data_IF_593904035789
#
_entry.id   IF_593904035789
#
_cell.length_a   1.000
_cell.length_b   1.000
_cell.length_c   1.000
_cell.angle_alpha   90.00
_cell.angle_beta   90.00
_cell.angle_gamma   90.00
#
_symmetry.space_group_name_H-M   'P 1'
#
loop_
_entity.id
_entity.type
_entity.pdbx_description
1 polymer ?
#
# COMPACT_ATOMS: atom_id res chain seq x y z
N UNK A 1 -55.62 45.84 -18.35
CA UNK A 1 -54.82 46.73 -17.54
C UNK A 1 -53.21 46.15 -17.33
N UNK A 2 -52.67 46.77 -18.25
CA UNK A 2 -51.17 46.59 -18.77
C UNK A 2 -50.14 46.51 -17.44
N UNK A 3 -49.00 45.89 -17.50
CA UNK A 3 -47.87 45.97 -16.16
C UNK A 3 -46.83 44.44 -17.14
N UNK A 4 -46.03 45.42 -17.79
CA UNK A 4 -44.58 45.80 -18.16
C UNK A 4 -44.08 44.51 -17.62
N UNK A 5 -43.57 43.49 -19.15
CA UNK A 5 -42.58 42.86 -19.17
C UNK A 5 -41.55 44.04 -19.72
N UNK A 6 -40.72 43.95 -18.67
CA UNK A 6 -39.61 44.93 -18.62
C UNK A 6 -38.35 43.68 -19.09
N UNK A 7 -37.70 43.44 -20.24
CA UNK A 7 -36.51 42.82 -20.59
C UNK A 7 -35.44 43.38 -20.19
N UNK A 8 -34.33 42.98 -19.39
CA UNK A 8 -33.10 43.52 -19.34
C UNK A 8 -32.42 43.02 -20.39
N UNK A 9 -32.10 44.03 -21.12
CA UNK A 9 -30.70 43.83 -22.17
C UNK A 9 -29.93 44.09 -21.68
N UNK A 10 -29.00 43.13 -21.40
CA UNK A 10 -27.55 42.90 -21.03
C UNK A 10 -26.75 43.94 -21.66
N UNK A 11 -26.09 44.85 -21.79
CA UNK A 11 -24.99 45.19 -22.22
C UNK A 11 -24.05 44.67 -23.19
N UNK A 12 -24.05 44.83 -24.26
CA UNK A 12 -22.69 43.91 -25.03
C UNK A 12 -21.65 43.86 -24.60
N UNK A 13 -21.32 45.35 -23.73
CA UNK A 13 -19.59 45.85 -22.83
C UNK A 13 -19.84 44.02 -21.67
N UNK A 14 -21.07 44.45 -20.87
CA UNK A 14 -21.57 42.97 -19.73
C UNK A 14 -21.46 42.19 -20.40
N UNK A 15 -21.40 41.42 -21.73
CA UNK A 15 -21.71 40.15 -22.07
C UNK A 15 -20.14 39.87 -22.66
N UNK A 16 -19.48 40.94 -23.03
CA UNK A 16 -17.63 40.87 -23.37
C UNK A 16 -17.00 40.16 -22.19
N UNK A 17 -17.36 41.54 -21.36
CA UNK A 17 -16.90 41.40 -19.11
C UNK A 17 -17.37 39.59 -18.86
N UNK A 18 -18.16 39.33 -19.10
CA UNK A 18 -18.70 37.93 -18.93
C UNK A 18 -17.75 36.50 -19.62
N UNK A 19 -17.66 36.68 -20.78
CA UNK A 19 -17.09 35.93 -21.79
C UNK A 19 -15.55 36.35 -21.18
N UNK A 20 -15.02 37.54 -21.34
CA UNK A 20 -13.43 37.75 -20.96
C UNK A 20 -12.78 36.95 -19.31
N UNK A 21 -14.41 37.02 -18.42
CA UNK A 21 -13.98 36.88 -17.09
C UNK A 21 -14.35 35.10 -17.25
N UNK A 22 -15.02 34.53 -17.87
CA UNK A 22 -15.13 32.80 -18.15
C UNK A 22 -13.87 32.25 -19.00
N UNK A 23 -13.43 32.81 -20.23
CA UNK A 23 -11.81 32.67 -20.17
C UNK A 23 -10.92 32.84 -19.45
N UNK A 24 -10.62 33.77 -18.82
CA UNK A 24 -10.08 34.22 -18.03
C UNK A 24 -9.86 33.08 -16.60
N UNK A 25 -11.26 32.41 -16.20
CA UNK A 25 -11.49 31.64 -14.75
C UNK A 25 -10.80 30.39 -15.46
N UNK A 26 -11.17 29.99 -16.81
CA UNK A 26 -11.38 28.61 -17.36
C UNK A 26 -9.41 28.58 -17.63
N UNK A 27 -8.58 29.52 -17.76
CA UNK A 27 -7.05 29.98 -17.90
C UNK A 27 -6.72 29.54 -16.60
N UNK A 28 -7.13 30.14 -15.45
CA UNK A 28 -6.73 29.84 -14.48
C UNK A 28 -7.13 28.19 -13.76
N UNK A 29 -8.05 27.91 -13.62
CA UNK A 29 -8.75 26.36 -13.38
C UNK A 29 -8.19 25.46 -14.51
N UNK A 30 -8.04 25.59 -15.64
CA UNK A 30 -7.74 24.58 -16.44
C UNK A 30 -6.40 24.42 -16.76
N UNK A 31 -5.90 25.59 -17.45
CA UNK A 31 -4.66 25.72 -18.17
C UNK A 31 -3.23 25.81 -17.02
N UNK A 32 -3.67 26.76 -16.07
CA UNK A 32 -3.13 26.53 -14.98
C UNK A 32 -2.45 25.40 -14.50
N UNK A 33 -3.88 24.96 -13.84
CA UNK A 33 -2.79 23.56 -13.24
C UNK A 33 -1.80 22.56 -14.21
N UNK A 34 -2.61 22.29 -15.68
CA UNK A 34 -1.89 21.61 -16.50
C UNK A 34 -0.48 22.25 -17.40
N UNK A 35 -0.47 23.25 -16.95
CA UNK A 35 0.94 23.87 -17.18
C UNK A 35 1.62 24.09 -15.55
N UNK A 36 1.00 24.13 -14.58
CA UNK A 36 1.83 23.63 -13.52
C UNK A 36 2.43 22.25 -13.39
N UNK A 37 1.37 20.80 -13.74
CA UNK A 37 2.02 20.00 -14.01
C UNK A 37 3.01 19.88 -14.92
N UNK A 38 2.96 20.24 -16.12
CA UNK A 38 3.79 20.60 -17.29
C UNK A 38 5.29 21.38 -17.18
N UNK A 39 4.78 22.51 -15.95
CA UNK A 39 6.17 23.08 -15.27
C UNK A 39 6.82 22.56 -13.18
N UNK A 40 5.55 21.54 -12.95
CA UNK A 40 6.54 20.56 -11.79
C UNK A 40 6.78 19.31 -12.69
N UNK A 41 7.51 19.39 -13.86
CA UNK A 41 8.70 19.26 -13.65
C UNK A 41 10.02 19.88 -12.49
N UNK A 42 10.15 18.89 -11.59
CA UNK A 42 10.37 19.07 -10.37
C UNK A 42 11.94 20.36 -11.21
N UNK A 43 11.57 21.15 -9.90
CA UNK A 43 12.80 21.98 -9.95
C UNK A 43 13.87 21.62 -8.53
N UNK A 44 13.91 20.02 -8.58
CA UNK A 44 15.06 19.85 -8.11
C UNK A 44 16.47 19.62 -9.19
N UNK A 45 16.35 21.21 -9.27
CA UNK A 45 17.65 21.23 -10.03
C UNK A 45 19.25 21.03 -9.72
N UNK A 46 19.20 20.64 -8.32
CA UNK A 46 20.66 20.43 -7.41
C UNK A 46 20.79 18.72 -6.93
N UNK A 47 19.87 18.05 -7.49
CA UNK A 47 20.81 16.47 -7.48
C UNK A 47 20.69 15.46 -8.71
N UNK A 48 21.94 15.25 -9.11
CA UNK A 48 21.81 15.04 -10.49
C UNK A 48 21.09 13.14 -10.35
N UNK A 49 19.70 12.86 -10.32
CA UNK A 49 19.25 11.50 -10.39
C UNK A 49 19.61 10.53 -11.86
N UNK A 50 20.67 11.51 -12.10
CA UNK A 50 21.36 10.51 -13.85
C UNK A 50 21.59 9.10 -13.68
N UNK A 51 21.72 8.97 -12.15
CA UNK A 51 22.36 7.54 -11.60
C UNK A 51 20.95 6.44 -11.58
N UNK A 52 19.64 7.04 -12.32
CA UNK A 52 18.54 6.71 -11.98
C UNK A 52 17.92 6.30 -13.32
N UNK A 53 17.46 5.05 -14.14
CA UNK A 53 17.46 4.61 -14.91
C UNK A 53 15.80 4.65 -15.68
N UNK A 54 15.29 6.27 -15.67
CA UNK A 54 13.72 6.78 -15.48
C UNK A 54 13.08 5.40 -17.00
N UNK A 55 14.21 5.52 -18.20
CA UNK A 55 13.68 5.06 -19.24
C UNK A 55 12.51 3.74 -19.01
N UNK A 56 13.55 2.40 -17.80
CA UNK A 56 12.70 1.50 -17.32
C UNK A 56 11.35 1.84 -16.67
N UNK A 57 11.39 2.94 -15.78
CA UNK A 57 10.66 3.03 -14.80
C UNK A 57 9.15 3.32 -15.16
N UNK A 58 8.29 1.82 -15.50
CA UNK A 58 7.38 1.83 -16.21
C UNK A 58 6.62 0.13 -15.66
N UNK A 59 5.40 -0.11 -15.38
CA UNK A 59 4.99 -1.30 -14.92
C UNK A 59 4.91 -2.01 -16.44
N UNK A 60 5.45 -2.64 -16.71
CA UNK A 60 5.17 -3.94 -17.92
C UNK A 60 4.43 -5.31 -17.61
N UNK A 61 4.54 -6.03 -18.53
CA UNK A 61 3.65 -7.39 -18.76
C UNK A 61 4.04 -8.13 -20.02
N UNK A 62 3.61 -9.08 -20.24
CA UNK A 62 3.42 -10.22 -21.28
C UNK A 62 2.21 -9.45 -22.27
N UNK A 63 1.73 -9.93 -23.30
CA UNK A 63 0.54 -9.29 -24.20
C UNK A 63 -0.65 -10.46 -23.58
N UNK A 64 -0.16 -11.04 -22.54
CA UNK A 64 -1.19 -11.99 -22.18
C UNK A 64 -1.85 -11.55 -20.78
N UNK A 65 -1.04 -10.32 -20.22
CA UNK A 65 -1.36 -9.65 -18.72
C UNK A 65 -2.28 -9.28 -18.44
N UNK A 66 -3.60 -9.45 -18.22
CA UNK A 66 -4.67 -8.92 -17.92
C UNK A 66 -4.59 -7.76 -17.01
N UNK A 67 -3.71 -8.33 -16.07
CA UNK A 67 -2.88 -7.66 -14.86
C UNK A 67 -2.88 -6.12 -15.00
N UNK A 68 -1.95 -5.81 -16.27
CA UNK A 68 -0.95 -4.43 -16.72
C UNK A 68 -2.55 -3.75 -17.06
N UNK A 69 -3.27 -4.35 -17.90
CA UNK A 69 -4.95 -3.53 -18.65
C UNK A 69 -5.35 -3.24 -17.22
N UNK A 70 -5.74 -3.95 -16.58
CA UNK A 70 -6.55 -3.62 -15.00
C UNK A 70 -6.15 -2.66 -14.25
N UNK A 71 -4.70 -2.53 -14.32
CA UNK A 71 -4.30 -1.20 -13.74
C UNK A 71 -4.25 -0.31 -14.10
N UNK A 72 -4.40 -0.45 -15.31
CA UNK A 72 -4.59 0.91 -15.88
C UNK A 72 -6.06 1.47 -16.25
N UNK A 73 -7.44 0.78 -16.52
CA UNK A 73 -8.46 0.86 -16.34
C UNK A 73 -9.21 1.08 -14.73
N UNK A 74 -8.24 0.48 -13.88
CA UNK A 74 -8.73 0.85 -12.02
C UNK A 74 -8.18 2.31 -12.19
N UNK A 75 -7.07 2.88 -12.18
CA UNK A 75 -6.57 3.87 -12.13
C UNK A 75 -7.48 5.01 -12.84
N UNK A 76 -7.54 5.11 -13.81
CA UNK A 76 -8.20 5.64 -14.99
C UNK A 76 -9.82 5.88 -14.09
N UNK A 77 -10.42 4.77 -13.97
CA UNK A 77 -11.95 5.20 -13.65
C UNK A 77 -11.80 5.79 -12.35
N UNK A 78 -11.05 5.43 -11.44
CA UNK A 78 -10.95 6.23 -10.18
C UNK A 78 -10.69 7.49 -10.10
N UNK A 79 -10.07 7.94 -10.93
CA UNK A 79 -9.93 9.65 -11.37
C UNK A 79 -10.83 10.08 -12.16
N UNK A 80 -11.63 9.11 -13.28
CA UNK A 80 -12.35 10.13 -13.87
C UNK A 80 -13.91 10.02 -13.20
N UNK A 81 -14.40 9.00 -12.67
CA UNK A 81 -15.07 8.68 -12.25
C UNK A 81 -15.50 8.77 -10.75
N UNK A 82 -14.47 8.49 -9.79
CA UNK A 82 -14.41 8.63 -8.20
C UNK A 82 -14.73 7.30 -8.23
N UNK A 83 -14.53 6.32 -8.77
CA UNK A 83 -14.78 4.99 -8.34
C UNK A 83 -13.90 4.02 -7.25
N UNK A 84 -14.27 3.76 -6.20
CA UNK A 84 -13.47 3.20 -4.87
C UNK A 84 -12.03 2.36 -5.45
N UNK A 85 -11.03 2.74 -5.28
CA UNK A 85 -9.83 2.05 -5.67
C UNK A 85 -9.28 0.99 -3.94
N UNK A 86 -8.83 0.05 -4.40
CA UNK A 86 -8.58 -0.86 -2.83
C UNK A 86 -7.41 -1.49 -3.72
N UNK A 87 -5.69 -1.44 -2.65
CA UNK A 87 -4.89 -1.70 -2.72
C UNK A 87 -4.21 -2.38 -2.11
N UNK A 88 -3.69 -3.86 -1.95
CA UNK A 88 -3.04 -3.88 -0.75
C UNK A 88 -1.37 -4.56 -1.37
N UNK A 89 -0.44 -4.03 -0.49
CA UNK A 89 1.04 -4.11 -0.83
C UNK A 89 1.48 -5.16 -0.02
N UNK A 90 2.11 -6.04 -0.16
CA UNK A 90 2.75 -6.77 1.01
C UNK A 90 4.04 -7.09 0.43
N UNK A 91 4.92 -7.35 1.64
CA UNK A 91 6.18 -7.47 1.57
C UNK A 91 7.26 -7.14 3.13
N UNK A 92 8.25 -6.83 2.85
CA UNK A 92 9.17 -7.14 4.18
C UNK A 92 9.29 -6.24 5.20
N UNK A 93 10.68 -5.89 5.17
CA UNK A 93 11.06 -4.82 5.96
C UNK A 93 11.09 -3.15 5.38
N UNK A 94 10.76 -3.17 3.81
CA UNK A 94 11.01 -2.57 2.60
C UNK A 94 8.93 -1.51 3.14
N UNK A 95 8.35 -2.86 3.44
CA UNK A 95 6.86 -2.75 3.43
C UNK A 95 6.47 -1.91 4.59
N UNK A 96 6.94 -2.77 5.69
CA UNK A 96 6.82 -2.37 7.23
C UNK A 96 7.38 -1.10 7.86
N UNK A 97 7.81 -0.39 7.34
CA UNK A 97 8.73 1.16 7.58
C UNK A 97 7.64 2.23 6.65
N UNK A 98 6.72 1.67 6.21
CA UNK A 98 6.01 2.41 5.24
C UNK A 98 6.37 3.62 4.58
N UNK A 99 7.22 4.31 4.70
CA UNK A 99 8.26 5.34 4.29
C UNK A 99 7.97 5.10 2.46
N UNK A 100 8.29 3.82 1.72
CA UNK A 100 7.33 3.72 0.52
C UNK A 100 6.45 3.86 -0.25
N UNK A 101 5.32 2.88 0.85
CA UNK A 101 4.02 2.97 0.49
C UNK A 101 2.71 4.10 0.79
N UNK A 102 3.46 4.91 1.90
CA UNK A 102 3.06 6.33 2.48
C UNK A 102 3.27 7.28 1.26
N UNK A 103 4.94 7.27 0.60
CA UNK A 103 4.30 8.04 -0.57
C UNK A 103 3.90 7.89 -1.46
N UNK A 104 3.67 6.28 -2.07
CA UNK A 104 2.76 6.15 -3.36
C UNK A 104 1.51 6.36 -2.84
N UNK A 105 0.70 6.11 -1.77
CA UNK A 105 -0.43 6.29 -1.11
C UNK A 105 -0.85 7.77 -1.19
N UNK A 106 -0.26 8.44 -0.54
CA UNK A 106 -0.18 10.12 -0.81
C UNK A 106 -0.30 10.94 -2.22
N UNK A 107 0.83 10.46 -3.23
CA UNK A 107 0.70 10.31 -4.47
C UNK A 107 -0.55 10.27 -5.01
N UNK A 108 -0.49 9.35 -5.06
CA UNK A 108 -1.89 8.01 -5.81
C UNK A 108 -3.11 9.34 -5.02
N UNK A 109 -3.41 9.49 -3.80
CA UNK A 109 -4.27 10.04 -3.29
C UNK A 109 -5.05 11.49 -3.76
N UNK A 110 -3.67 12.54 -4.24
CA UNK A 110 -3.41 13.35 -5.00
C UNK A 110 -3.78 13.42 -6.12
N UNK A 111 -3.25 12.83 -6.67
CA UNK A 111 -3.32 12.31 -7.85
C UNK A 111 -5.01 11.85 -8.99
N UNK A 112 -5.79 10.87 -7.86
CA UNK A 112 -6.93 10.70 -7.90
C UNK A 112 -8.36 11.97 -7.59
N UNK A 113 -7.70 12.37 -6.67
CA UNK A 113 -9.08 13.52 -5.95
C UNK A 113 -8.78 14.25 -4.94
N UNK A 114 -7.41 14.59 -4.27
CA UNK A 114 -7.42 15.01 -3.18
C UNK A 114 -8.23 15.24 -1.81
N UNK A 115 -8.86 14.14 -1.92
CA UNK A 115 -10.03 13.86 -1.02
C UNK A 115 -9.37 12.96 -0.32
N UNK A 116 -10.73 12.07 0.97
CA UNK A 116 -10.67 11.29 1.60
C UNK A 116 -9.67 9.44 1.58
N UNK A 117 -8.76 9.83 2.24
CA UNK A 117 -8.18 8.48 1.85
C UNK A 117 -8.04 7.66 3.02
N UNK A 118 -8.35 5.70 3.06
CA UNK A 118 -7.86 5.40 4.01
C UNK A 118 -6.51 4.92 4.19
N UNK A 119 -5.81 4.96 5.80
CA UNK A 119 -4.98 4.37 5.86
C UNK A 119 -4.69 2.94 5.49
N UNK A 120 -5.89 2.18 5.85
CA UNK A 120 -6.17 0.64 5.29
C UNK A 120 -5.69 -0.13 6.26
N UNK A 121 -5.00 -1.56 6.19
CA UNK A 121 -3.86 -2.40 7.25
C UNK A 121 -3.25 -1.48 7.85
N UNK A 122 -3.01 -1.71 9.37
CA UNK A 122 -2.41 -2.01 10.32
C UNK A 122 -1.93 -3.39 11.29
N UNK A 123 -0.82 -2.93 11.83
CA UNK A 123 -0.56 -3.54 12.80
C UNK A 123 0.93 -3.00 14.18
N UNK A 124 -0.03 -3.53 15.39
CA UNK A 124 0.27 -2.92 16.21
C UNK A 124 2.18 -3.38 16.70
N UNK A 125 2.84 -2.87 16.00
CA UNK A 125 4.18 -3.74 15.63
C UNK A 125 5.08 -3.55 17.29
N UNK A 126 5.22 -2.76 18.13
CA UNK A 126 6.07 -2.32 19.03
C UNK A 126 5.20 -3.30 20.27
N UNK A 127 3.99 -3.53 20.46
CA UNK A 127 3.13 -4.37 20.82
C UNK A 127 4.59 -5.64 21.09
N UNK A 128 4.87 -6.20 19.85
CA UNK A 128 5.37 -7.50 19.11
C UNK A 128 7.29 -6.68 19.24
N UNK A 129 7.55 -5.71 19.58
CA UNK A 129 9.09 -5.39 19.97
C UNK A 129 9.68 -5.48 18.43
N UNK A 130 8.68 -4.67 17.41
CA UNK A 130 9.41 -4.39 16.49
C UNK A 130 8.69 -3.24 16.17
N UNK A 131 9.50 -2.00 15.19
CA UNK A 131 9.38 -0.99 14.91
C UNK A 131 7.93 -0.71 14.16
N UNK A 132 7.03 0.35 14.75
CA UNK A 132 5.67 0.84 14.10
C UNK A 132 6.52 1.98 12.72
N UNK A 133 5.55 2.05 11.56
CA UNK A 133 5.53 3.07 10.70
C UNK A 133 5.31 4.51 11.78
N UNK A 134 6.48 5.37 11.21
CA UNK A 134 6.19 6.64 11.50
C UNK A 134 4.60 7.88 11.57
N UNK A 135 3.51 7.18 11.05
CA UNK A 135 2.54 7.74 10.78
C UNK A 135 1.59 7.65 12.04
N UNK A 136 1.62 6.28 12.99
CA UNK A 136 0.57 6.29 14.23
C UNK A 136 1.63 5.68 15.18
N UNK A 137 1.04 5.62 16.42
CA UNK A 137 1.75 5.40 17.60
C UNK A 137 0.65 4.55 18.61
N UNK A 138 1.39 3.57 19.20
CA UNK A 138 0.65 2.13 19.38
C UNK A 138 0.75 1.94 21.17
N UNK A 139 -0.29 2.19 21.84
CA UNK A 139 -0.15 1.81 23.45
C UNK A 139 -0.93 0.43 23.58
N UNK A 140 -0.58 -0.11 24.71
CA UNK A 140 -0.83 -1.34 25.07
C UNK A 140 -0.63 -1.93 26.54
N UNK A 141 -1.61 -2.70 27.16
CA UNK A 141 -1.33 -3.15 28.53
C UNK A 141 -1.63 -4.61 28.66
N UNK A 142 -0.79 -5.23 29.51
CA UNK A 142 -0.97 -6.93 29.75
C UNK A 142 0.61 -7.46 28.86
N UNK A 143 0.47 -8.86 28.90
CA UNK A 143 1.41 -9.60 28.31
C UNK A 143 1.49 -10.10 26.65
N UNK A 144 2.05 -9.85 25.93
CA UNK A 144 1.62 -9.91 24.29
C UNK A 144 3.02 -10.77 23.74
N UNK A 145 2.64 -11.90 23.72
CA UNK A 145 3.71 -12.62 22.73
C UNK A 145 3.49 -12.37 21.08
N UNK A 146 5.04 -12.29 20.72
CA UNK A 146 5.15 -12.24 18.77
C UNK A 146 5.19 -13.70 18.84
N UNK A 147 4.22 -13.54 17.25
CA UNK A 147 4.42 -15.13 16.87
C UNK A 147 5.19 -14.76 14.98
N UNK A 148 6.03 -15.42 15.05
CA UNK A 148 6.83 -14.93 13.52
C UNK A 148 6.52 -16.28 12.89
N UNK A 149 6.52 -16.12 11.36
CA UNK A 149 7.21 -17.58 10.68
C UNK A 149 8.45 -18.30 11.30
N UNK A 150 8.26 -19.59 11.16
CA UNK A 150 9.14 -20.41 11.17
C UNK A 150 8.86 -21.84 10.38
N UNK A 151 10.00 -22.38 9.48
CA UNK A 151 9.79 -23.59 8.66
C UNK A 151 8.98 -24.54 9.93
N UNK A 152 9.12 -24.86 11.69
CA UNK A 152 9.12 -25.52 12.19
C UNK A 152 7.92 -25.07 13.52
N UNK A 153 7.41 -24.03 12.87
CA UNK A 153 6.08 -23.53 13.43
C UNK A 153 4.90 -22.85 13.12
N UNK A 154 3.85 -23.91 13.42
CA UNK A 154 2.22 -23.67 13.01
C UNK A 154 1.51 -22.48 13.37
N UNK A 155 2.26 -21.07 13.75
CA UNK A 155 1.78 -20.32 14.67
C UNK A 155 0.92 -19.52 14.10
N UNK A 156 -0.16 -19.10 14.90
CA UNK A 156 -1.07 -18.70 13.71
C UNK A 156 -0.71 -16.90 12.85
N UNK A 157 -0.34 -16.99 11.91
CA UNK A 157 0.15 -15.35 11.37
C UNK A 157 -1.53 -15.02 10.50
N UNK A 158 -0.92 -13.61 10.38
CA UNK A 158 -2.22 -12.66 9.89
C UNK A 158 -1.74 -12.77 8.41
N UNK A 159 -2.11 -11.26 7.84
CA UNK A 159 -1.92 -10.68 6.62
C UNK A 159 -0.79 -10.10 6.35
N UNK A 160 -0.21 -9.77 7.25
CA UNK A 160 1.05 -9.30 7.35
C UNK A 160 2.72 -9.96 7.73
N UNK A 161 1.96 -11.39 8.10
CA UNK A 161 3.00 -12.75 8.24
C UNK A 161 3.79 -12.73 9.44
N UNK A 162 2.68 -11.71 10.61
CA UNK A 162 3.11 -11.73 12.13
C UNK A 162 1.53 -11.63 12.69
N UNK A 163 1.78 -12.18 14.06
CA UNK A 163 0.26 -11.66 14.81
C UNK A 163 1.20 -11.76 16.46
N UNK A 164 -0.13 -11.04 17.38
CA UNK A 164 0.45 -10.70 18.84
C UNK A 164 -0.65 -11.83 19.33
N UNK A 165 -0.35 -12.62 20.37
CA UNK A 165 -1.17 -13.28 21.32
C UNK A 165 -1.01 -12.88 22.71
N UNK A 166 -2.47 -12.99 23.05
CA UNK A 166 -2.12 -13.34 24.70
C UNK A 166 -2.59 -14.14 25.43
N UNK A 167 -2.39 -14.69 26.54
CA UNK A 167 -3.89 -15.37 27.36
C UNK A 167 -4.26 -14.66 28.90
N UNK A 168 -3.97 -13.00 28.67
CA UNK A 168 -3.62 -12.18 29.86
C UNK A 168 -5.25 -11.42 29.37
N UNK A 169 -6.17 -11.86 30.29
CA UNK A 169 -7.53 -11.01 30.68
C UNK A 169 -7.73 -9.43 30.27
N UNK A 170 -7.04 -9.18 30.94
CA UNK A 170 -6.25 -7.64 31.43
C UNK A 170 -5.87 -6.82 29.87
N UNK A 171 -5.32 -7.32 29.20
CA UNK A 171 -4.48 -6.51 28.02
C UNK A 171 -5.66 -6.38 26.81
N UNK A 172 -4.60 -5.31 26.57
CA UNK A 172 -5.26 -3.70 25.88
C UNK A 172 -4.31 -3.53 24.75
N UNK A 173 -5.34 -2.83 24.05
CA UNK A 173 -4.66 -2.59 22.59
C UNK A 173 -5.19 -1.01 21.54
N UNK A 174 -4.03 -0.31 21.74
CA UNK A 174 -4.56 0.98 20.45
C UNK A 174 -3.72 1.54 19.79
N UNK A 175 -4.02 1.87 18.59
CA UNK A 175 -3.49 2.68 17.33
C UNK A 175 -3.98 4.11 17.76
N UNK A 176 -3.24 5.26 17.16
CA UNK A 176 -3.60 6.52 16.86
C UNK A 176 -2.97 6.71 16.13
N UNK A 177 -3.63 6.92 14.43
CA UNK A 177 -3.13 7.71 13.53
C UNK A 177 -2.69 9.38 14.15
N UNK A 178 -0.98 9.71 13.89
CA UNK A 178 -1.05 11.40 13.77
C UNK A 178 -1.73 11.72 12.71
N UNK A 179 -2.18 12.99 13.27
CA UNK A 179 -3.12 14.03 12.43
C UNK A 179 -2.41 15.20 11.69
N UNK A 180 -0.90 15.57 11.96
CA UNK A 180 0.27 16.08 11.09
C UNK A 180 0.56 15.27 9.90
N UNK A 181 0.24 13.80 9.99
CA UNK A 181 0.72 12.65 8.27
C UNK A 181 -0.27 13.44 7.43
N UNK A 182 0.76 14.01 6.15
CA UNK A 182 -0.28 14.25 4.98
C UNK A 182 -0.82 12.94 4.19
N UNK A 183 -1.49 13.39 3.92
CA UNK A 183 -2.40 12.02 3.12
C UNK A 183 -3.40 10.93 4.00
N UNK A 184 -3.68 11.07 4.89
CA UNK A 184 -4.17 10.65 5.95
C UNK A 184 -5.74 11.31 6.41
N UNK A 185 -6.73 10.61 6.37
CA UNK A 185 -7.84 11.05 7.02
C UNK A 185 -8.62 10.39 7.84
N UNK A 186 -9.09 11.01 8.74
CA UNK A 186 -9.58 10.27 9.71
C UNK A 186 -10.24 9.10 9.54
N UNK A 187 -10.74 7.76 10.64
CA UNK A 187 -11.11 6.82 10.25
C UNK A 187 -12.18 6.95 11.29
N UNK A 188 -13.62 6.23 9.65
CA UNK A 188 -15.48 5.91 10.84
C UNK A 188 -15.90 4.26 10.50
N UNK A 189 -14.66 3.62 10.43
CA UNK A 189 -14.93 2.19 10.39
C UNK A 189 -13.46 1.68 10.55
N UNK A 190 -13.88 0.22 11.38
CA UNK A 190 -12.46 -0.31 12.10
C UNK A 190 -13.10 -2.07 12.20
N UNK A 191 -11.72 -2.55 11.35
CA UNK A 191 -12.26 -3.58 11.53
C UNK A 191 -10.65 -4.66 12.22
N UNK A 192 -11.17 -5.61 13.03
CA UNK A 192 -10.28 -6.01 13.86
C UNK A 192 -9.91 -7.36 13.27
N UNK A 193 -8.77 -8.14 13.16
CA UNK A 193 -8.98 -9.49 11.98
C UNK A 193 -8.18 -10.07 13.40
N UNK A 194 -8.61 -11.08 14.29
CA UNK A 194 -8.08 -11.67 15.12
C UNK A 194 -9.12 -12.96 15.10
N UNK A 195 -8.04 -14.06 16.00
CA UNK A 195 -8.46 -15.66 16.56
C UNK A 195 -9.00 -15.34 18.05
N UNK A 196 -9.46 -16.43 18.51
CA UNK A 196 -10.28 -15.81 19.90
C UNK A 196 -10.42 -17.48 20.44
N UNK A 197 -10.54 -17.91 21.46
CA UNK A 197 -11.05 -19.08 22.32
C UNK A 197 -11.49 -18.47 23.40
N UNK A 198 -12.60 -17.98 23.99
CA UNK A 198 -13.44 -17.92 25.24
C UNK A 198 -12.89 -16.50 25.73
N UNK A 199 -12.03 -15.44 24.87
CA UNK A 199 -11.72 -14.11 24.67
C UNK A 199 -12.75 -13.74 23.43
N UNK A 200 -13.19 -12.24 23.95
CA UNK A 200 -13.91 -11.60 22.64
C UNK A 200 -13.01 -9.70 22.96
N UNK A 201 -12.66 -9.64 21.61
CA UNK A 201 -12.23 -8.19 21.17
C UNK A 201 -13.74 -7.31 21.46
N UNK A 202 -13.13 -6.02 22.71
CA UNK A 202 -14.04 -5.04 22.81
C UNK A 202 -13.92 -4.11 22.77
N UNK A 203 -14.30 -2.62 21.89
CA UNK A 203 -14.10 -1.98 21.44
C UNK A 203 -14.48 -0.94 22.71
N UNK A 204 -13.06 -0.10 23.20
CA UNK A 204 -13.10 0.90 24.02
C UNK A 204 -13.43 2.06 24.31
N UNK A 205 -12.61 2.76 22.83
CA UNK A 205 -12.58 4.28 22.66
C UNK A 205 -12.50 3.80 20.74
N UNK A 206 -13.54 4.99 20.28
CA UNK A 206 -14.41 5.81 20.80
C UNK A 206 -15.50 5.10 21.23
N UNK A 207 -16.49 5.30 22.70
CA UNK A 207 -17.25 4.70 22.59
C UNK A 207 -18.82 4.65 22.14
N UNK A 208 -19.06 5.31 21.18
CA UNK A 208 -19.91 5.58 20.23
C UNK A 208 -19.64 5.08 18.92
N UNK A 209 -20.33 3.58 18.90
CA UNK A 209 -19.76 2.93 17.62
C UNK A 209 -20.94 1.96 17.85
N UNK A 210 -21.37 1.11 16.64
CA UNK A 210 -22.09 0.14 16.30
C UNK A 210 -21.19 -1.20 15.38
N UNK A 211 -21.56 -2.08 15.95
CA UNK A 211 -21.18 -3.03 16.01
C UNK A 211 -21.61 -3.88 14.46
N UNK A 212 -21.13 -3.75 13.20
CA UNK A 212 -21.87 -4.13 11.85
C UNK A 212 -22.07 -5.46 11.46
N UNK A 213 -20.76 -5.84 11.69
CA UNK A 213 -20.82 -7.67 11.56
C UNK A 213 -19.66 -8.03 12.86
N UNK A 214 -19.45 -9.30 12.99
CA UNK A 214 -18.79 -10.08 14.19
C UNK A 214 -19.06 -12.25 13.15
N UNK A 215 -17.73 -12.07 13.11
CA UNK A 215 -17.03 -14.01 12.70
C UNK A 215 -16.49 -14.39 13.78
N UNK A 216 -15.80 -15.41 13.71
CA UNK A 216 -14.48 -16.10 14.28
C UNK A 216 -13.00 -15.12 13.79
N UNK A 217 -13.21 -14.67 13.02
CA UNK A 217 -11.94 -13.93 12.26
C UNK A 217 -11.88 -12.62 12.39
N UNK A 218 -13.44 -11.90 12.41
CA UNK A 218 -13.21 -10.10 12.28
C UNK A 218 -14.12 -9.76 12.93
N UNK A 219 -14.11 -8.44 14.00
CA UNK A 219 -14.89 -7.29 13.91
C UNK A 219 -14.86 -6.37 13.56
N UNK A 220 -16.03 -5.93 12.78
CA UNK A 220 -16.24 -4.70 11.86
C UNK A 220 -17.38 -3.82 12.84
N UNK A 221 -16.39 -2.31 12.95
CA UNK A 221 -17.12 -1.59 13.88
C UNK A 221 -17.76 -0.31 12.82
N UNK A 222 -18.72 0.46 12.58
CA UNK A 222 -19.16 2.09 12.64
C UNK A 222 -18.83 2.29 13.66
N UNK A 223 -18.44 4.03 13.31
CA UNK A 223 -18.06 4.53 14.36
C UNK A 223 -19.03 6.10 13.82
N UNK A 224 -19.63 6.78 14.69
CA UNK A 224 -20.58 7.52 14.87
C UNK A 224 -20.18 8.85 14.74
N UNK A 225 -18.33 9.32 15.08
CA UNK A 225 -18.10 10.50 14.54
C UNK A 225 -16.51 10.22 13.80
N UNK A 226 -16.07 10.71 13.38
CA UNK A 226 -14.58 10.46 12.31
C UNK A 226 -13.20 10.63 13.73
N UNK A 227 -12.54 9.30 13.76
CA UNK A 227 -11.95 9.32 14.92
C UNK A 227 -9.84 9.28 14.34
N UNK A 228 -9.10 9.44 15.04
CA UNK A 228 -7.76 9.51 14.41
C UNK A 228 -7.03 8.38 15.30
N UNK A 229 -7.91 7.91 16.62
CA UNK A 229 -7.69 6.41 17.36
C UNK A 229 -8.82 5.71 17.72
N UNK A 230 -8.38 4.30 18.32
CA UNK A 230 -9.18 3.19 18.49
C UNK A 230 -8.42 3.02 19.25
N UNK A 231 -8.93 2.14 20.80
CA UNK A 231 -8.44 1.03 21.86
C UNK A 231 -9.49 -0.01 22.18
N UNK A 232 -8.53 -1.22 22.01
CA UNK A 232 -9.67 -2.61 22.37
C UNK A 232 -9.15 -2.61 23.65
N UNK A 233 -10.02 -3.77 24.43
CA UNK A 233 -9.56 -4.65 25.43
C UNK A 233 -10.43 -5.90 25.24
N UNK A 234 -9.76 -6.47 26.28
CA UNK A 234 -10.31 -8.22 26.03
C UNK A 234 -11.56 -8.30 27.16
N UNK A 235 -12.91 -9.16 26.81
CA UNK A 235 -13.43 -9.46 27.54
C UNK A 235 -13.70 -10.93 27.32
N UNK A 236 -13.13 -11.69 29.12
CA UNK A 236 -13.79 -12.98 28.99
C UNK A 236 -15.27 -13.61 28.66
N UNK A 237 -15.13 -14.65 27.53
CA UNK A 237 -16.38 -15.01 27.64
C UNK A 237 -17.06 -16.42 28.18
N UNK A 238 -16.06 -16.19 29.45
CA UNK A 238 -16.51 -17.70 30.62
C UNK A 238 -15.95 -18.64 30.38
N UNK A 239 -14.46 -18.64 30.38
CA UNK A 239 -13.39 -19.59 29.64
C UNK A 239 -12.21 -19.02 30.71
N UNK A 240 -11.67 -20.50 31.56
CA UNK A 240 -10.33 -20.20 32.43
C UNK A 240 -9.51 -20.16 31.68
N UNK A 241 -9.56 -20.29 30.49
CA UNK A 241 -8.08 -20.48 29.50
C UNK A 241 -7.93 -20.00 28.46
N UNK A 242 -9.06 -18.79 28.57
CA UNK A 242 -8.90 -18.06 27.05
C UNK A 242 -7.55 -18.48 26.36
N UNK A 243 -7.74 -17.38 25.08
CA UNK A 243 -6.51 -16.90 24.40
C UNK A 243 -7.23 -16.04 22.99
N UNK A 244 -6.61 -14.85 23.02
CA UNK A 244 -6.87 -14.04 21.85
C UNK A 244 -5.31 -13.73 20.97
N UNK A 245 -5.67 -13.83 19.42
CA UNK A 245 -4.50 -13.52 18.92
C UNK A 245 -5.05 -12.65 17.45
N UNK A 246 -4.43 -11.43 17.64
CA UNK A 246 -3.97 -10.41 17.03
C UNK A 246 -3.40 -10.36 15.42
N UNK A 247 -4.14 -10.43 14.42
CA UNK A 247 -3.46 -10.35 13.38
C UNK A 247 -3.08 -9.09 12.76
N UNK A 248 -3.97 -8.17 13.31
CA UNK A 248 -4.11 -6.28 12.38
C UNK A 248 -5.53 -5.86 12.87
N UNK A 249 -5.27 -4.84 11.86
CA UNK A 249 -7.08 -3.62 12.72
C UNK A 249 -6.54 -2.76 10.52
N UNK A 250 -8.02 -3.17 10.58
CA UNK A 250 -8.15 -1.66 9.23
C UNK A 250 -8.46 -0.37 9.96
N UNK A 251 -7.88 0.72 9.41
CA UNK A 251 -8.25 2.18 9.91
C UNK A 251 -9.14 2.65 8.26
N UNK A 252 -10.14 2.60 8.40
CA UNK A 252 -10.83 2.76 7.13
C UNK A 252 -11.80 3.66 7.12
N UNK A 253 -12.54 5.05 6.34
CA UNK A 253 -12.91 5.57 5.67
C UNK A 253 -14.07 5.63 4.91
N UNK A 254 -15.23 5.74 5.25
CA UNK A 254 -16.25 5.26 4.30
C UNK A 254 -16.51 5.80 3.07
N UNK A 255 -16.36 7.15 2.98
CA UNK A 255 -16.23 7.99 1.86
C UNK A 255 -14.91 7.97 1.25
N UNK A 256 -13.96 7.22 1.23
CA UNK A 256 -12.42 6.98 0.82
C UNK A 256 -12.83 6.36 -0.48
N UNK A 257 -11.96 7.34 -1.49
CA UNK A 257 -11.98 6.66 -3.10
C UNK A 257 -10.82 5.44 -2.84
N UNK A 258 -9.90 5.92 -1.85
CA UNK A 258 -8.38 5.46 -1.78
C UNK A 258 -8.30 4.70 -0.40
N UNK A 259 -7.98 3.33 -0.56
CA UNK A 259 -7.92 2.27 0.75
C UNK A 259 -6.54 2.04 -0.15
N UNK A 260 -5.67 1.90 0.70
CA UNK A 260 -3.89 1.57 0.38
C UNK A 260 -3.73 0.79 1.72
N UNK A 261 -3.39 -0.27 1.59
CA UNK A 261 -3.15 -1.77 2.38
C UNK A 261 -1.80 -1.81 2.36
N UNK A 262 -1.09 -1.44 3.44
CA UNK A 262 0.86 -1.81 3.59
C UNK A 262 0.45 -2.78 4.66
N UNK A 263 0.86 -4.28 4.49
CA UNK A 263 1.39 -5.46 5.23
C UNK A 263 2.58 -5.68 4.76
N UNK A 264 3.64 -5.90 5.89
CA UNK A 264 4.90 -5.87 5.93
C UNK A 264 5.25 -6.44 7.01
N UNK A 265 6.80 -7.15 7.17
CA UNK A 265 6.91 -7.73 8.69
C UNK A 265 8.80 -8.22 7.97
N UNK A 266 9.53 -7.23 9.17
CA UNK A 266 10.87 -7.18 9.00
C UNK A 266 11.29 -8.69 9.00
N UNK A 267 12.45 -8.98 7.66
CA UNK A 267 12.83 -10.13 7.50
C UNK A 267 11.83 -11.17 6.99
N UNK A 268 10.54 -10.77 6.28
CA UNK A 268 9.58 -11.48 5.88
C UNK A 268 10.44 -12.56 4.26
N UNK A 269 10.12 -13.76 4.31
CA UNK A 269 10.56 -14.10 2.90
C UNK A 269 9.05 -14.24 2.07
N UNK A 270 9.30 -14.82 1.15
CA UNK A 270 8.20 -15.97 0.22
C UNK A 270 7.45 -17.05 1.25
N UNK A 271 8.51 -17.89 2.22
CA UNK A 271 8.05 -18.94 2.94
C UNK A 271 7.24 -18.07 3.70
N UNK A 272 7.47 -16.73 4.52
CA UNK A 272 6.46 -15.79 5.38
C UNK A 272 4.72 -15.70 5.58
N UNK A 273 4.94 -15.67 3.82
CA UNK A 273 2.93 -15.57 3.44
C UNK A 273 2.73 -16.64 2.72
N UNK A 274 3.51 -17.46 2.41
CA UNK A 274 2.84 -18.77 2.25
C UNK A 274 2.65 -19.99 3.57
N UNK A 275 3.35 -20.00 4.90
CA UNK A 275 3.14 -20.13 6.42
C UNK A 275 1.98 -19.56 7.14
N UNK A 276 1.28 -18.33 6.49
CA UNK A 276 0.38 -17.53 6.99
C UNK A 276 -0.51 -18.36 6.72
N UNK A 277 -1.31 -18.87 7.88
CA UNK A 277 -2.78 -19.80 7.50
C UNK A 277 -4.19 -18.65 7.05
N UNK A 278 -3.88 -17.46 7.76
CA UNK A 278 -4.87 -16.30 7.55
C UNK A 278 -4.53 -15.65 6.29
N UNK A 279 -3.53 -15.02 5.56
CA UNK A 279 -3.08 -14.42 4.39
C UNK A 279 -4.32 -14.50 3.27
N UNK A 280 -4.83 -15.46 2.68
CA UNK A 280 -5.50 -15.44 2.06
C UNK A 280 -7.08 -15.13 1.94
N UNK A 281 -7.04 -15.74 3.43
CA UNK A 281 -9.19 -15.11 3.41
C UNK A 281 -8.33 -13.70 4.14
N UNK A 282 -8.07 -12.84 4.82
CA UNK A 282 -7.96 -11.50 5.11
C UNK A 282 -7.75 -10.91 3.90
N UNK A 283 -7.08 -11.53 2.60
CA UNK A 283 -6.98 -10.64 1.79
C UNK A 283 -8.15 -10.56 0.91
N UNK A 284 -8.68 -11.91 1.07
CA UNK A 284 -10.19 -11.54 0.25
C UNK A 284 -11.22 -10.61 1.10
N UNK A 285 -10.87 -10.86 2.80
CA UNK A 285 -12.08 -9.68 3.09
C UNK A 285 -11.59 -8.28 3.21
N UNK A 286 -10.32 -7.74 2.14
CA UNK A 286 -9.95 -6.50 1.76
C UNK A 286 -10.45 -6.49 0.28
N UNK A 287 -10.76 -7.46 -0.75
CA UNK A 287 -10.97 -7.71 -2.03
C UNK A 287 -10.71 -6.54 -2.64
N UNK A 288 -9.07 -6.81 -2.42
CA UNK A 288 -8.28 -5.61 -3.25
C UNK A 288 -8.63 -5.64 -4.75
N UNK A 289 -9.01 -4.58 -5.41
CA UNK A 289 -8.26 -4.54 -6.87
C UNK A 289 -6.91 -4.48 -7.52
N UNK A 290 -6.05 -4.29 -6.75
CA UNK A 290 -4.57 -4.62 -7.02
C UNK A 290 -3.80 -5.02 -5.69
N UNK A 291 -2.93 -6.33 -5.95
CA UNK A 291 -2.08 -6.34 -5.16
C UNK A 291 -0.69 -6.48 -5.59
N UNK A 292 -0.07 -5.64 -4.73
CA UNK A 292 0.97 -5.40 -5.05
C UNK A 292 2.35 -6.48 -4.15
N UNK A 293 3.26 -7.13 -4.51
CA UNK A 293 3.93 -8.30 -4.14
C UNK A 293 5.58 -7.75 -4.29
N UNK A 294 5.66 -7.26 -2.69
CA UNK A 294 7.32 -6.84 -2.65
C UNK A 294 8.38 -7.75 -2.20
N UNK A 295 8.48 -8.46 -2.28
CA UNK A 295 9.73 -10.06 -1.53
C UNK A 295 10.28 -10.60 -2.37
N UNK A 296 11.60 -10.95 -1.44
CA UNK A 296 12.95 -11.89 -2.66
C UNK A 296 14.14 -11.10 -1.91
N UNK A 297 13.96 -9.85 -1.41
CA UNK A 297 15.22 -9.39 -0.88
C UNK A 297 15.49 -10.36 0.41
N UNK A 298 15.18 -10.83 1.29
CA UNK A 298 15.32 -11.60 2.58
C UNK A 298 15.38 -13.11 1.61
N UNK A 299 14.87 -13.74 0.76
CA UNK A 299 14.97 -14.93 0.48
C UNK A 299 16.40 -14.68 -0.35
N UNK A 300 17.39 -13.86 -1.08
CA UNK A 300 18.33 -13.94 -1.72
C UNK A 300 19.28 -13.66 -0.42
N UNK A 301 18.90 -12.67 0.42
CA UNK A 301 20.67 -12.45 1.27
C UNK A 301 20.53 -13.36 1.85
N UNK A 302 20.18 -14.98 1.82
CA UNK A 302 20.17 -15.63 3.18
C UNK A 302 21.25 -16.64 2.39
N UNK A 303 22.33 -16.98 3.17
CA UNK A 303 23.35 -17.95 2.70
C UNK A 303 22.80 -18.92 1.74
N UNK A 304 21.72 -19.71 2.13
CA UNK A 304 21.09 -20.71 1.81
C UNK A 304 20.07 -20.87 0.43
N UNK A 305 20.16 -19.09 -0.03
CA UNK A 305 19.68 -18.99 -0.84
C UNK A 305 19.51 -20.24 -2.45
N UNK A 306 18.68 -20.58 -2.42
CA UNK A 306 18.57 -21.69 -3.69
C UNK A 306 17.22 -21.57 -4.82
N UNK A 307 17.63 -21.15 -5.94
CA UNK A 307 17.17 -20.18 -7.12
C UNK A 307 15.53 -21.39 -7.11
N UNK A 308 15.38 -22.46 -7.77
CA UNK A 308 15.29 -23.49 -7.85
C UNK A 308 13.28 -23.60 -6.69
N UNK A 309 14.15 -23.86 -5.68
CA UNK A 309 13.44 -23.66 -4.11
C UNK A 309 12.45 -22.18 -4.28
N UNK A 310 13.26 -20.88 -5.01
CA UNK A 310 12.51 -19.70 -4.66
C UNK A 310 11.61 -20.11 -5.76
N UNK A 311 11.83 -20.43 -7.23
CA UNK A 311 11.13 -20.57 -8.12
C UNK A 311 9.60 -20.90 -7.65
N UNK A 312 9.71 -22.32 -6.98
CA UNK A 312 8.30 -23.24 -6.68
C UNK A 312 7.84 -22.46 -5.61
N UNK A 313 8.37 -21.65 -4.52
CA UNK A 313 7.67 -21.25 -3.44
C UNK A 313 6.96 -19.77 -4.01
N UNK A 314 7.72 -19.24 -4.88
CA UNK A 314 7.09 -17.91 -5.41
C UNK A 314 5.95 -18.55 -6.23
N UNK A 315 6.33 -19.03 -7.07
CA UNK A 315 4.78 -19.16 -8.13
C UNK A 315 3.86 -20.18 -7.44
N UNK A 316 4.19 -20.46 -6.30
CA UNK A 316 3.02 -21.32 -5.09
C UNK A 316 2.27 -20.29 -4.58
N UNK A 317 2.32 -19.21 -4.15
CA UNK A 317 2.62 -17.60 -3.59
C UNK A 317 1.43 -17.27 -4.13
N UNK A 318 2.30 -16.84 -5.64
CA UNK A 318 1.58 -16.28 -6.51
C UNK A 318 0.34 -16.96 -6.99
N UNK A 319 0.56 -18.25 -7.47
CA UNK A 319 -0.69 -18.94 -7.56
C UNK A 319 -1.84 -18.67 -6.70
N UNK A 320 -1.47 -19.09 -5.50
CA UNK A 320 -2.49 -18.90 -4.26
C UNK A 320 -3.26 -17.82 -4.75
N UNK A 321 -2.22 -16.43 -4.74
CA UNK A 321 -3.10 -15.13 -4.79
C UNK A 321 -3.78 -15.35 -5.68
N UNK A 322 -3.24 -15.31 -7.12
CA UNK A 322 -4.20 -15.44 -8.26
C UNK A 322 -5.41 -16.45 -8.63
N UNK A 323 -5.45 -17.25 -7.92
CA UNK A 323 -6.56 -18.43 -7.73
C UNK A 323 -7.93 -17.44 -6.98
N UNK A 324 -7.17 -17.28 -5.66
CA UNK A 324 -8.18 -17.15 -4.61
C UNK A 324 -8.85 -15.40 -5.22
N UNK A 325 -8.31 -15.10 -5.64
CA UNK A 325 -8.46 -13.42 -5.83
C UNK A 325 -8.41 -13.44 -7.63
N UNK A 326 -8.74 -13.87 -8.33
CA UNK A 326 -8.88 -13.88 -9.89
C UNK A 326 -9.48 -12.52 -10.58
N UNK A 327 -10.18 -11.63 -10.07
CA UNK A 327 -10.39 -10.19 -10.61
C UNK A 327 -9.50 -9.04 -10.02
N UNK A 328 -8.40 -9.43 -9.21
CA UNK A 328 -7.52 -8.91 -8.37
C UNK A 328 -6.15 -8.69 -9.58
N UNK A 329 -5.64 -7.63 -10.11
CA UNK A 329 -4.40 -7.26 -10.63
C UNK A 329 -3.22 -7.17 -9.98
N UNK A 330 -2.12 -8.05 -10.52
CA UNK A 330 -1.19 -8.60 -9.06
C UNK A 330 0.21 -7.90 -10.56
N UNK A 331 0.61 -7.00 -9.59
CA UNK A 331 2.04 -6.49 -9.76
C UNK A 331 2.98 -6.74 -9.06
N UNK A 332 4.21 -7.58 -9.42
CA UNK A 332 5.28 -8.16 -8.73
C UNK A 332 6.29 -6.89 -8.62
N UNK A 333 7.36 -6.95 -7.75
CA UNK A 333 8.65 -6.12 -7.62
C UNK A 333 9.48 -6.87 -7.77
N UNK A 334 10.71 -6.76 -8.65
CA UNK A 334 11.86 -7.14 -7.86
C UNK A 334 12.43 -6.40 -6.92
N UNK A 335 13.59 -7.19 -6.50
CA UNK A 335 14.50 -6.89 -5.32
C UNK A 335 15.14 -5.61 -6.05
N UNK A 336 15.68 -4.64 -5.07
CA UNK A 336 16.78 -4.14 -5.70
C UNK A 336 18.05 -3.97 -5.21
N UNK A 337 19.29 -3.46 -5.88
CA UNK A 337 20.31 -4.09 -5.53
C UNK A 337 21.00 -3.54 -4.46
N UNK A 338 21.85 -4.43 -3.75
CA UNK A 338 22.10 -4.43 -2.01
C UNK A 338 23.82 -4.98 -1.79
N UNK A 339 23.76 -4.58 -1.03
CA UNK A 339 25.06 -5.25 -0.38
C UNK A 339 24.49 -6.38 0.99
N UNK A 340 25.27 -7.54 0.87
CA UNK A 340 25.43 -8.19 2.00
C UNK A 340 26.40 -7.45 3.08
N UNK A 341 26.00 -7.74 4.60
CA UNK A 341 26.77 -6.76 5.45
C UNK A 341 27.23 -5.55 5.15
N UNK A 342 26.74 -4.78 4.30
CA UNK A 342 26.76 -3.25 3.69
C UNK A 342 28.43 -3.31 3.15
N UNK A 343 28.91 -4.38 2.44
CA UNK A 343 30.00 -4.69 1.85
C UNK A 343 30.36 -4.88 0.73
N UNK A 344 30.02 -6.55 0.53
CA UNK A 344 29.72 -7.53 -0.99
C UNK A 344 28.47 -6.94 -1.76
N UNK A 345 28.58 -6.56 -2.97
CA UNK A 345 27.40 -6.48 -4.03
C UNK A 345 26.99 -7.92 -3.86
N UNK A 346 25.59 -8.66 -3.54
CA UNK A 346 24.49 -9.48 -3.63
C UNK A 346 24.83 -10.03 -4.84
N UNK A 347 25.41 -11.23 -5.22
CA UNK A 347 25.89 -11.63 -6.60
C UNK A 347 24.39 -12.55 -7.30
N UNK A 348 23.67 -12.85 -6.52
CA UNK A 348 22.37 -13.87 -6.34
C UNK A 348 21.28 -12.41 -7.00
N UNK A 349 20.88 -11.50 -7.22
CA UNK A 349 19.91 -10.48 -7.56
C UNK A 349 19.85 -10.35 -8.73
N UNK A 350 20.20 -10.72 -9.81
CA UNK A 350 20.40 -10.49 -10.96
C UNK A 350 19.91 -12.86 -11.44
N UNK A 351 19.68 -13.02 -10.28
CA UNK A 351 19.36 -14.96 -10.62
C UNK A 351 17.65 -14.41 -9.97
N UNK A 352 17.65 -14.14 -8.72
CA UNK A 352 16.04 -14.10 -8.14
C UNK A 352 15.34 -13.25 -9.46
N UNK A 353 15.69 -12.17 -9.77
CA UNK A 353 14.88 -11.45 -10.84
C UNK A 353 14.60 -11.69 -11.99
N UNK A 354 15.39 -13.21 -12.51
CA UNK A 354 15.03 -13.46 -13.30
C UNK A 354 14.19 -14.72 -13.18
N UNK A 355 13.80 -15.16 -11.92
CA UNK A 355 13.24 -15.88 -11.68
C UNK A 355 11.69 -15.62 -11.23
N UNK A 356 11.60 -13.68 -10.57
CA UNK A 356 10.48 -13.23 -10.55
C UNK A 356 9.83 -12.90 -12.04
N UNK A 357 10.85 -12.60 -13.15
CA UNK A 357 10.02 -12.66 -14.48
C UNK A 357 9.58 -13.32 -14.80
N UNK A 358 10.33 -15.00 -14.61
CA UNK A 358 9.55 -16.12 -15.22
C UNK A 358 8.03 -16.22 -14.69
N UNK A 359 8.27 -16.10 -13.04
CA UNK A 359 7.15 -16.59 -12.36
C UNK A 359 5.47 -15.81 -12.82
N UNK A 360 6.13 -14.36 -13.17
CA UNK A 360 5.30 -13.30 -13.71
C UNK A 360 4.44 -13.31 -14.56
N UNK A 361 5.30 -13.75 -16.00
CA UNK A 361 4.79 -13.99 -17.44
C UNK A 361 4.28 -15.61 -17.23
N UNK A 362 4.30 -16.15 -16.55
CA UNK A 362 3.56 -17.48 -16.37
C UNK A 362 1.91 -17.42 -15.75
N UNK A 363 2.18 -16.63 -14.63
CA UNK A 363 1.22 -16.27 -13.86
C UNK A 363 0.56 -15.03 -14.55
N UNK A 364 0.73 -14.55 -15.45
CA UNK A 364 -0.25 -13.30 -16.16
C UNK A 364 -0.05 -12.43 -15.45
N UNK A 365 1.17 -12.08 -14.69
CA UNK A 365 1.33 -10.67 -13.60
C UNK A 365 1.91 -9.89 -14.04
N UNK A 366 1.48 -8.62 -13.69
CA UNK A 366 2.59 -7.31 -14.24
C UNK A 366 3.78 -7.02 -13.41
N UNK A 367 4.85 -6.68 -13.61
CA UNK A 367 5.95 -6.47 -13.65
C UNK A 367 6.31 -4.61 -13.24
N UNK A 368 6.94 -4.51 -11.80
CA UNK A 368 7.68 -3.21 -12.01
C UNK A 368 9.26 -3.75 -11.56
N UNK A 369 10.27 -3.43 -12.60
CA UNK A 369 11.70 -3.56 -11.89
C UNK A 369 12.37 -2.90 -11.43
N UNK A 370 12.16 -2.45 -10.03
CA UNK A 370 12.69 -1.70 -9.53
C UNK A 370 14.39 -1.56 -9.88
N UNK A 371 14.92 -3.52 -9.41
CA UNK A 371 16.60 -3.26 -10.11
C UNK A 371 16.82 -2.69 -11.68
N UNK A 372 16.54 -2.89 -12.39
CA UNK A 372 16.74 -1.79 -13.14
C UNK A 372 16.76 -0.68 -13.47
N UNK A 373 15.55 0.03 -12.66
CA UNK A 373 15.03 1.37 -12.39
C UNK A 373 16.37 1.82 -11.72
N UNK A 374 16.77 1.33 -10.69
CA UNK A 374 17.57 1.50 -9.66
C UNK A 374 19.53 1.51 -10.57
N UNK A 375 19.39 0.60 -11.74
CA UNK A 375 20.95 0.90 -12.34
C UNK A 375 21.23 0.01 -12.82
N UNK A 376 20.38 -1.19 -11.95
CA UNK A 376 21.53 -2.76 -11.99
C UNK A 376 22.49 -3.25 -11.09
N UNK A 377 23.13 -3.68 -10.79
CA UNK A 377 24.56 -4.21 -10.30
C UNK A 377 25.23 -3.12 -9.89
N UNK A 378 25.79 -3.05 -8.65
CA UNK A 378 26.57 -1.97 -8.63
C UNK A 378 25.66 -0.64 -8.46
N UNK A 379 24.45 -0.53 -8.36
CA UNK A 379 23.99 1.03 -8.37
C UNK A 379 23.57 1.06 -6.96
N UNK A 380 23.69 0.31 -6.11
CA UNK A 380 23.13 0.56 -4.78
C UNK A 380 24.46 1.50 -3.80
N UNK A 381 25.72 1.55 -4.84
CA UNK A 381 27.07 2.31 -4.54
C UNK A 381 26.98 3.42 -4.58
N UNK A 382 26.21 4.25 -5.65
CA UNK A 382 25.59 5.25 -6.21
C UNK A 382 24.22 5.96 -5.40
N UNK A 383 23.10 4.88 -5.39
CA UNK A 383 22.18 5.41 -4.49
C UNK A 383 22.92 6.14 -2.73
N UNK A 384 23.86 5.05 -2.25
CA UNK A 384 24.51 5.59 -1.03
C UNK A 384 25.62 6.73 -0.86
N UNK A 385 25.91 6.79 -2.31
CA UNK A 385 26.54 8.11 -2.57
C UNK A 385 25.60 9.67 -2.75
N UNK A 386 24.79 9.31 -3.03
CA UNK A 386 23.51 10.59 -3.12
C UNK A 386 22.79 10.16 -1.89
N UNK A 387 23.06 9.83 -0.73
CA UNK A 387 22.40 9.96 0.22
C UNK A 387 21.05 9.34 0.63
N UNK A 388 20.42 8.47 -0.58
CA UNK A 388 19.64 7.62 0.08
C UNK A 388 19.68 6.41 0.47
N UNK A 389 20.36 6.01 0.61
CA UNK A 389 20.19 4.55 1.34
C UNK A 389 21.06 4.38 3.02
N UNK A 390 20.43 4.12 3.67
CA UNK A 390 20.72 3.50 5.68
C UNK A 390 21.92 3.23 5.13
N UNK A 391 23.01 2.82 6.58
CA UNK A 391 24.54 2.43 6.60
C UNK A 391 24.55 1.27 6.22
N UNK A 392 23.81 0.04 6.37
CA UNK A 392 23.55 -1.31 5.79
C UNK A 392 24.04 -1.47 4.21
N UNK A 393 23.32 -0.63 3.44
CA UNK A 393 23.03 -0.45 2.32
C UNK A 393 22.27 -1.90 1.62
N UNK A 394 21.33 -2.14 2.65
CA UNK A 394 20.70 -3.18 2.27
C UNK A 394 19.17 -2.59 1.84
N UNK A 395 18.81 -1.39 3.14
CA UNK A 395 17.62 -0.69 3.11
C UNK A 395 17.77 0.47 2.46
N UNK A 396 16.98 1.49 1.77
CA UNK A 396 17.26 3.06 1.59
C UNK A 396 16.56 3.75 2.87
N UNK A 397 17.45 4.71 3.51
CA UNK A 397 16.65 5.67 4.56
C UNK A 397 15.32 6.18 3.66
N UNK A 398 14.71 7.09 4.69
CA UNK A 398 13.45 7.43 4.40
C UNK A 398 13.70 8.67 2.93
N UNK A 399 14.66 9.30 2.56
CA UNK A 399 14.64 10.34 1.43
C UNK A 399 14.64 8.98 0.40
N UNK A 400 15.25 7.53 0.40
CA UNK A 400 15.29 6.62 -0.96
C UNK A 400 14.17 6.46 -1.02
N UNK A 401 13.59 5.61 -0.08
CA UNK A 401 11.79 5.15 -0.02
C UNK A 401 10.78 6.11 -0.61
N UNK A 402 11.00 7.40 -0.38
CA UNK A 402 9.92 8.68 -0.91
C UNK A 402 10.14 8.58 -2.40
N UNK A 403 11.53 8.58 -2.55
CA UNK A 403 12.22 8.31 -4.22
C UNK A 403 10.87 7.10 -4.77
N UNK A 404 11.72 5.96 -3.92
CA UNK A 404 11.41 4.80 -4.87
C UNK A 404 9.84 4.40 -4.98
N UNK A 405 8.94 5.18 -3.89
CA UNK A 405 7.61 5.67 -3.72
C UNK A 405 7.26 6.58 -5.03
N UNK A 406 7.49 7.19 -5.04
CA UNK A 406 7.63 8.78 -6.58
C UNK A 406 7.68 7.78 -7.44
N UNK A 407 8.75 7.19 -7.79
CA UNK A 407 9.03 6.32 -9.49
C UNK A 407 7.53 5.44 -9.55
N UNK A 408 7.11 4.34 -8.26
CA UNK A 408 6.29 3.44 -8.57
C UNK A 408 5.02 3.88 -9.01
N UNK A 409 4.60 5.43 -8.09
CA UNK A 409 3.68 6.13 -8.10
C UNK A 409 3.36 6.49 -9.87
N UNK A 410 4.47 7.09 -10.36
CA UNK A 410 4.75 7.27 -11.96
C UNK A 410 4.28 6.62 -12.90
N UNK A 411 5.03 5.04 -12.81
CA UNK A 411 4.97 4.25 -12.89
C UNK A 411 3.48 3.61 -13.05
N UNK A 412 2.34 3.98 -12.69
CA UNK A 412 1.04 3.56 -12.33
C UNK A 412 0.32 4.43 -13.05
N UNK A 413 0.97 5.60 -12.59
CA UNK A 413 0.16 7.12 -14.01
C UNK A 413 0.84 6.59 -15.18
N UNK A 414 1.26 6.00 -15.80
CA UNK A 414 1.99 5.86 -17.39
C UNK A 414 0.90 4.83 -17.37
N UNK A 415 0.81 3.56 -16.72
CA UNK A 415 -0.12 2.48 -17.13
C UNK A 415 -1.38 3.17 -17.45
N UNK A 416 -2.07 3.91 -16.28
CA UNK A 416 -3.22 4.65 -16.51
C UNK A 416 -3.27 5.80 -18.03
N UNK A 417 -2.43 6.59 -18.13
CA UNK A 417 -2.50 7.02 -19.09
C UNK A 417 -2.26 6.40 -20.97
N UNK A 418 -1.82 5.27 -20.68
CA UNK A 418 -1.46 4.13 -21.98
C UNK A 418 -2.66 3.75 -21.87
N UNK A 419 -3.56 3.34 -21.33
CA UNK A 419 -4.84 2.66 -21.14
C UNK A 419 -6.11 3.88 -21.83
N UNK A 420 -5.70 4.70 -21.26
CA UNK A 420 -6.65 5.33 -21.77
C UNK A 420 -6.13 5.77 -23.50
N UNK A 421 -4.99 6.36 -23.71
CA UNK A 421 -4.57 6.57 -25.15
C UNK A 421 -5.40 5.30 -26.29
N UNK A 422 -5.45 4.03 -25.70
CA UNK A 422 -5.51 2.76 -26.28
C UNK A 422 -7.20 2.96 -26.64
N UNK A 423 -7.75 3.17 -25.39
CA UNK A 423 -9.56 3.11 -25.49
C UNK A 423 -9.63 4.25 -26.46
N UNK A 424 -9.34 5.79 -26.42
CA UNK A 424 -9.46 6.41 -27.27
C UNK A 424 -9.41 6.16 -29.00
N UNK A 425 -8.12 5.16 -28.87
CA UNK A 425 -8.13 5.03 -30.50
C UNK A 425 -8.82 3.50 -30.89
N UNK A 426 -9.21 2.90 -30.34
CA UNK A 426 -10.44 2.08 -30.34
C UNK A 426 -11.73 2.49 -30.73
N UNK A 427 -12.20 4.10 -30.69
CA UNK A 427 -13.29 4.51 -30.90
C UNK A 427 -13.19 5.25 -32.19
#
# INVERSE_FOLDING_TARGET
MNLLKRGYRISQNARIFAIVFALAFFVLLVILPLSIYKKRKVKDKDLPLSFINFSENRITGTSSSKSLERIGELLAKARGKGEPVRILHIGDSHIQADFFTAETRRLLSQWISNQNTSRGFTFPYSMVKSNNPDDYDVSWEGEWTRNRWSPNDSSLLGLAGISASTTDTLSRFGISIKESTIGFSPFNMVRVHYKANGFEPILLEPINAELLSSDQNHMLYSLETLSFSVKFGLENAGQSNGSFTLFGVELLNSDAILQYHAAGVNGATVGTFLGSSNFIQQAKGINPYLIIVSLGTNDVYLPSYNSAKFSRDFSELIGRITSALPMTAVVVTTPGDHLINGQQINPNIADINKVIYKVANEKGCAIWDFYKIMGGEGSVNLWANQGFCATDKLHLNRKGYRLQGSLLFEAMIIAANDYCARADSNQ
#
